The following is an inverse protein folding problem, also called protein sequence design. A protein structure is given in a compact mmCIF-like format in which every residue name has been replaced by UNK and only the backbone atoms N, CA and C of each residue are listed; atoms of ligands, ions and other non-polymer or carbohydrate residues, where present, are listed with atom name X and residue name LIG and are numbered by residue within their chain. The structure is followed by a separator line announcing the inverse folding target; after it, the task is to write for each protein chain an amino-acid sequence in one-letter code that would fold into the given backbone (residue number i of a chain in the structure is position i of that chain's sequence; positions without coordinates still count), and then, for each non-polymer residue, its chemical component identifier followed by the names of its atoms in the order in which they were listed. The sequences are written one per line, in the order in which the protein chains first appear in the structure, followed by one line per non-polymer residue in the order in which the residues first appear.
data_IF_245424435273
#
_entry.id   IF_245424435273
#
_cell.length_a   1.000
_cell.length_b   1.000
_cell.length_c   1.000
_cell.angle_alpha   90.00
_cell.angle_beta   90.00
_cell.angle_gamma   90.00
#
_symmetry.space_group_name_H-M   'P 1'
#
loop_
_entity.id
_entity.type
_entity.pdbx_description
1 polymer ?
#
# COMPACT_ATOMS: atom_id res chain seq x y z
N UNK A 1 -5.90 5.17 16.73
CA UNK A 1 -5.89 3.91 16.78
C UNK A 1 -3.88 3.29 16.29
N UNK A 2 -4.10 2.22 16.55
CA UNK A 2 -2.42 1.72 16.52
C UNK A 2 -2.72 0.98 15.23
N UNK A 3 -1.41 1.23 14.61
CA UNK A 3 -1.05 0.74 13.06
C UNK A 3 -0.19 -0.36 13.47
N UNK A 4 -0.11 -0.42 14.83
CA UNK A 4 1.17 -1.84 14.69
C UNK A 4 0.40 -3.21 14.12
N UNK A 5 1.62 -3.69 13.86
CA UNK A 5 0.99 -5.15 12.78
C UNK A 5 0.64 -4.65 11.24
N UNK A 6 0.47 -3.35 11.02
CA UNK A 6 -0.08 -2.99 9.65
C UNK A 6 1.30 -3.32 8.68
N UNK A 7 0.92 -3.51 7.53
CA UNK A 7 1.63 -3.49 6.13
C UNK A 7 1.59 -2.09 5.61
N UNK A 8 3.36 -1.61 5.60
CA UNK A 8 3.54 -0.23 5.17
C UNK A 8 4.60 -0.37 3.93
N UNK A 9 4.78 0.97 3.14
CA UNK A 9 5.89 0.76 1.87
C UNK A 9 6.37 1.92 2.37
N UNK A 10 7.83 1.62 2.74
CA UNK A 10 8.83 2.85 2.63
C UNK A 10 10.28 2.58 1.57
N UNK A 11 10.03 3.49 0.95
CA UNK A 11 11.28 3.45 -0.39
C UNK A 11 10.61 2.13 -1.12
N UNK A 12 9.46 2.07 -1.32
CA UNK A 12 8.89 1.32 -2.61
C UNK A 12 9.28 -0.58 -2.05
N UNK A 13 9.46 -0.25 0.07
CA UNK A 13 10.11 -1.94 0.33
C UNK A 13 8.76 -2.40 1.17
N UNK A 14 7.91 -3.34 1.29
CA UNK A 14 7.30 -3.84 2.15
C UNK A 14 7.75 -3.77 3.73
N UNK A 15 7.42 -3.32 4.59
CA UNK A 15 7.34 -3.74 6.33
C UNK A 15 5.99 -3.52 6.94
N UNK A 16 6.60 -3.88 7.98
CA UNK A 16 5.46 -3.86 9.29
C UNK A 16 5.84 -2.99 10.57
N UNK A 17 5.13 -2.69 10.62
CA UNK A 17 5.00 -1.55 12.05
C UNK A 17 4.77 -2.44 13.21
N UNK A 18 6.02 -2.52 13.79
CA UNK A 18 6.37 -3.26 15.31
C UNK A 18 6.43 -2.54 16.38
N UNK A 19 6.82 -1.21 16.65
CA UNK A 19 6.24 -0.30 17.66
C UNK A 19 5.90 1.18 17.13
N UNK A 20 5.74 1.56 18.60
CA UNK A 20 5.50 3.11 18.10
C UNK A 20 5.89 4.00 19.44
N UNK A 21 6.46 5.20 19.20
CA UNK A 21 6.71 6.33 20.20
C UNK A 21 5.80 7.33 19.46
N UNK A 22 5.80 8.69 20.37
CA UNK A 22 5.54 10.30 20.52
C UNK A 22 5.29 10.31 19.18
N UNK A 23 6.33 10.41 18.00
CA UNK A 23 6.63 10.86 17.22
C UNK A 23 7.24 9.97 15.61
N UNK A 24 7.27 8.62 16.19
CA UNK A 24 8.07 7.55 15.34
C UNK A 24 7.35 6.45 15.82
N UNK A 25 8.04 5.79 14.22
CA UNK A 25 7.23 4.31 14.42
C UNK A 25 8.82 3.51 13.93
N UNK A 26 8.48 2.44 14.40
CA UNK A 26 9.95 1.09 14.27
C UNK A 26 8.93 0.40 13.22
N UNK A 27 9.85 0.23 11.94
CA UNK A 27 9.52 -0.61 11.21
C UNK A 27 10.20 -1.88 10.62
N UNK A 28 9.84 -3.27 10.72
CA UNK A 28 10.87 -4.65 10.44
C UNK A 28 10.45 -4.76 8.86
N UNK A 29 11.64 -5.23 8.32
CA UNK A 29 11.51 -5.74 7.00
C UNK A 29 12.03 -6.94 6.67
N UNK A 30 11.77 -7.70 5.55
CA UNK A 30 11.83 -9.31 5.40
C UNK A 30 13.13 -9.61 5.53
N UNK A 31 13.84 -8.81 5.30
CA UNK A 31 15.66 -9.11 5.97
C UNK A 31 15.64 -8.70 7.39
N UNK A 32 14.38 -8.69 7.95
CA UNK A 32 14.78 -8.81 9.79
C UNK A 32 15.64 -7.69 10.36
N UNK A 33 15.59 -6.57 9.56
CA UNK A 33 16.06 -5.35 9.67
C UNK A 33 14.84 -4.40 10.34
N UNK A 34 15.59 -3.37 10.93
CA UNK A 34 14.61 -2.41 11.56
C UNK A 34 15.24 -0.80 11.50
N UNK A 35 14.48 -0.24 11.20
CA UNK A 35 14.00 1.44 10.95
C UNK A 35 13.28 2.12 11.89
N UNK A 36 13.68 2.93 12.25
CA UNK A 36 13.42 4.06 12.84
C UNK A 36 12.70 5.27 11.74
N UNK A 37 11.02 5.42 11.74
CA UNK A 37 10.58 6.59 10.65
C UNK A 37 9.60 7.32 11.38
N UNK A 38 9.17 8.32 10.56
CA UNK A 38 7.99 9.30 10.38
C UNK A 38 6.68 9.20 10.06
N UNK A 39 5.77 9.23 10.28
CA UNK A 39 4.54 8.51 9.87
C UNK A 39 4.86 9.25 8.11
N UNK A 40 5.10 10.75 7.77
CA UNK A 40 5.13 10.73 6.59
C UNK A 40 6.16 10.10 6.07
N UNK A 41 6.64 9.33 6.51
CA UNK A 41 7.82 8.93 5.48
C UNK A 41 7.23 7.69 5.19
N UNK A 42 6.89 6.41 5.60
CA UNK A 42 6.12 5.81 5.08
C UNK A 42 4.60 5.89 4.71
N UNK A 43 4.06 4.69 3.46
CA UNK A 43 2.99 4.77 3.27
C UNK A 43 1.92 3.29 4.12
N UNK A 44 0.90 4.09 4.77
CA UNK A 44 -0.03 2.54 5.10
C UNK A 44 -0.21 1.92 3.64
N UNK A 45 -0.70 1.00 3.90
CA UNK A 45 -1.10 -0.19 2.75
C UNK A 45 -1.82 -1.02 3.35
N UNK A 46 -1.81 -1.62 4.18
CA UNK A 46 -2.93 -2.69 5.01
C UNK A 46 -2.92 -2.59 6.55
N UNK A 47 -4.31 -2.60 6.95
CA UNK A 47 -4.07 -3.01 8.49
C UNK A 47 -3.54 -4.54 9.02
N UNK A 48 -3.47 -5.51 8.55
CA UNK A 48 -2.39 -6.91 9.14
C UNK A 48 -1.37 -6.85 8.18
N UNK A 49 -0.14 -7.06 8.53
CA UNK A 49 1.08 -7.30 7.61
C UNK A 49 0.77 -8.74 7.60
N UNK A 50 1.32 -9.51 5.96
CA UNK A 50 1.62 -10.47 5.32
C UNK A 50 2.65 -10.78 4.81
N UNK A 51 3.41 -11.52 4.46
CA UNK A 51 4.86 -11.82 3.48
C UNK A 51 3.64 -11.31 1.77
N UNK A 52 4.64 -10.78 1.41
CA UNK A 52 3.60 -10.11 -0.22
C UNK A 52 5.43 -9.76 -0.92
N UNK A 53 4.58 -10.60 -2.00
CA UNK A 53 5.81 -10.64 -3.11
C UNK A 53 5.57 -9.42 -5.04
N UNK A 54 6.38 -9.04 -5.22
CA UNK A 54 6.15 -8.65 -6.15
C UNK A 54 5.61 -9.27 -7.89
N UNK A 55 5.22 -10.25 -8.10
CA UNK A 55 5.33 -11.48 -8.97
C UNK A 55 3.50 -10.98 -9.30
N UNK A 56 3.18 -10.26 -10.55
CA UNK A 56 2.05 -9.70 -10.63
C UNK A 56 0.96 -10.57 -11.33
N UNK A 57 -0.18 -10.92 -10.95
CA UNK A 57 -0.94 -11.72 -11.60
C UNK A 57 -1.36 -10.95 -13.27
N UNK A 58 -2.21 -11.35 -14.44
CA UNK A 58 -3.02 -10.75 -15.22
C UNK A 58 -3.89 -10.23 -14.54
N UNK A 59 -3.71 -8.76 -14.91
CA UNK A 59 -5.29 -7.79 -13.75
C UNK A 59 -5.82 -7.62 -15.36
N UNK A 60 -7.30 -7.47 -15.02
CA UNK A 60 -7.89 -6.63 -16.19
C UNK A 60 -8.30 -5.05 -15.54
N UNK A 61 -7.31 -4.17 -16.40
CA UNK A 61 -7.61 -2.50 -16.37
C UNK A 61 -8.87 -1.86 -16.70
N UNK A 62 -9.44 -2.81 -17.63
CA UNK A 62 -10.09 -1.95 -18.66
C UNK A 62 -11.59 -1.75 -17.63
N UNK A 63 -11.48 -2.43 -16.32
CA UNK A 63 -12.36 -1.80 -15.09
C UNK A 63 -12.34 0.07 -14.86
N UNK A 64 -10.86 0.50 -15.19
CA UNK A 64 -10.36 1.62 -15.03
C UNK A 64 -11.13 2.81 -15.10
N UNK A 65 -11.42 2.08 -16.67
CA UNK A 65 -12.07 3.44 -17.70
C UNK A 65 -13.69 3.71 -17.23
N UNK A 66 -14.23 3.29 -16.24
CA UNK A 66 -15.40 3.62 -15.47
C UNK A 66 -15.41 4.44 -14.45
N UNK A 67 -14.06 4.86 -14.22
CA UNK A 67 -13.66 6.06 -12.89
C UNK A 67 -12.65 7.02 -13.44
N UNK A 68 -13.18 7.11 -14.83
CA UNK A 68 -12.11 8.39 -14.89
C UNK A 68 -13.32 9.79 -14.48
N UNK A 69 -11.40 10.42 -13.72
CA UNK A 69 -11.51 11.72 -13.78
C UNK A 69 -11.82 11.28 -11.73
N UNK A 70 -12.08 10.14 -11.45
CA UNK A 70 -12.39 10.14 -10.50
C UNK A 70 -11.14 9.47 -8.86
N UNK A 71 -11.26 9.80 -7.74
CA UNK A 71 -10.45 9.48 -6.79
C UNK A 71 -10.96 8.81 -6.01
N UNK A 72 -10.16 7.21 -5.86
CA UNK A 72 -10.52 6.45 -4.90
C UNK A 72 -9.25 6.07 -3.97
N UNK A 73 -9.71 5.20 -2.90
CA UNK A 73 -8.81 5.03 -1.51
C UNK A 73 -8.44 3.81 -2.22
N UNK A 74 -6.97 3.72 -1.22
CA UNK A 74 -6.63 2.04 -2.06
C UNK A 74 -6.96 0.92 -1.56
N UNK A 75 -7.79 0.64 -0.37
CA UNK A 75 -8.68 -0.15 -0.28
C UNK A 75 -9.42 -0.11 -1.02
N UNK A 76 -10.78 0.94 -1.23
CA UNK A 76 -11.34 0.87 -2.57
C UNK A 76 -11.15 0.20 -4.10
N UNK A 77 -10.01 1.01 -4.76
CA UNK A 77 -9.29 0.25 -5.93
C UNK A 77 -8.67 -1.08 -5.94
N UNK A 78 -8.43 -1.90 -4.85
CA UNK A 78 -7.46 -3.06 -4.31
C UNK A 78 -9.07 -3.87 -4.61
N UNK A 79 -10.36 -3.46 -4.16
CA UNK A 79 -11.36 -4.22 -4.01
C UNK A 79 -12.05 -4.58 -5.61
N UNK A 80 -11.88 -3.37 -6.17
CA UNK A 80 -11.96 -3.22 -8.01
C UNK A 80 -11.50 -4.00 -8.63
N UNK A 81 -9.98 -4.08 -8.70
CA UNK A 81 -9.34 -4.94 -9.42
C UNK A 81 -9.05 -6.67 -8.79
N UNK A 82 -9.06 -6.85 -7.65
CA UNK A 82 -8.75 -7.88 -7.45
C UNK A 82 -10.08 -8.53 -6.29
N UNK A 83 -10.99 -7.80 -5.85
CA UNK A 83 -11.95 -8.64 -5.39
C UNK A 83 -11.85 -8.31 -3.71
N UNK A 84 -10.93 -8.34 -3.03
CA UNK A 84 -10.53 -9.06 -1.65
C UNK A 84 -9.43 -7.87 -1.55
N UNK A 85 -9.62 -6.98 -0.19
CA UNK A 85 -8.72 -6.40 -0.02
C UNK A 85 -7.86 -6.91 1.14
N UNK A 86 -6.73 -7.50 0.72
CA UNK A 86 -5.90 -8.45 1.56
C UNK A 86 -4.14 -7.62 1.29
N UNK A 87 -3.76 -8.18 2.41
CA UNK A 87 -2.23 -7.03 2.03
C UNK A 87 -1.43 -7.59 0.73
N UNK A 88 -1.50 -8.79 0.50
CA UNK A 88 -0.72 -8.86 -1.36
C UNK A 88 -1.84 -8.31 -2.36
N UNK A 89 -2.88 -8.57 -2.00
CA UNK A 89 -3.43 -7.67 -3.32
C UNK A 89 -3.46 -6.24 -3.04
N UNK A 90 -3.64 -5.13 -1.86
CA UNK A 90 -3.26 -4.18 -1.34
C UNK A 90 -1.79 -3.65 -2.34
N UNK A 91 -0.82 -4.42 -1.58
CA UNK A 91 0.65 -4.31 -2.44
C UNK A 91 0.96 -4.34 -3.88
N UNK A 92 0.02 -4.86 -4.52
CA UNK A 92 0.18 -5.00 -5.95
C UNK A 92 -0.33 -3.63 -6.38
N UNK A 93 -1.24 -2.94 -5.97
CA UNK A 93 -2.00 -1.55 -6.15
C UNK A 93 -1.48 -1.09 -6.33
N UNK A 94 -0.36 -1.12 -4.58
CA UNK A 94 0.58 0.17 -4.32
C UNK A 94 1.35 0.31 -5.38
N UNK A 95 2.15 -0.76 -6.12
CA UNK A 95 3.04 -1.13 -6.99
C UNK A 95 2.68 -0.84 -8.38
N UNK A 96 1.79 -1.00 -8.50
CA UNK A 96 0.87 0.11 -9.91
C UNK A 96 1.14 1.93 -9.98
N UNK A 97 0.62 1.72 -8.61
CA UNK A 97 0.47 3.55 -8.57
C UNK A 97 2.00 3.86 -8.37
N UNK A 98 3.23 3.74 -7.98
CA UNK A 98 4.69 3.99 -8.40
C UNK A 98 5.16 3.95 -10.05
N UNK A 99 4.30 3.01 -10.67
CA UNK A 99 4.64 3.52 -12.15
C UNK A 99 3.49 4.43 -12.42
N UNK A 100 2.57 4.84 -11.68
CA UNK A 100 1.58 6.04 -12.87
C UNK A 100 1.15 6.01 -13.70
N UNK A 101 1.11 4.46 -14.55
CA UNK A 101 1.01 4.80 -15.51
C UNK A 101 -0.95 4.36 -15.87
N UNK A 102 -1.88 4.08 -14.93
CA UNK A 102 -3.56 4.00 -14.50
C UNK A 102 -3.55 5.40 -13.99
N UNK A 103 -3.03 5.23 -12.56
CA UNK A 103 -3.45 6.15 -11.33
C UNK A 103 -2.27 6.85 -10.93
N UNK A 104 -2.13 7.79 -9.89
CA UNK A 104 -1.09 8.05 -9.35
C UNK A 104 -2.09 8.55 -7.87
N UNK A 105 -0.92 8.61 -7.15
CA UNK A 105 -1.11 9.39 -5.75
C UNK A 105 -1.36 10.68 -5.74
N UNK A 106 -2.90 11.28 -5.07
CA UNK A 106 -3.03 12.82 -4.44
C UNK A 106 -3.35 12.27 -3.48
N UNK A 107 -2.53 13.18 -2.19
CA UNK A 107 -2.52 12.87 -0.76
C UNK A 107 -2.61 12.12 -0.34
N UNK A 108 -3.84 11.30 -0.11
CA UNK A 108 -4.60 9.70 0.63
C UNK A 108 -5.31 9.03 -0.01
N UNK A 109 -5.47 9.53 -2.10
CA UNK A 109 -6.24 8.50 -2.48
C UNK A 109 -5.43 8.51 -3.57
N UNK A 110 -6.50 7.43 -4.66
CA UNK A 110 -5.17 7.64 -6.06
C UNK A 110 -6.20 8.11 -6.92
N UNK A 111 -5.78 9.01 -7.72
CA UNK A 111 -6.24 9.78 -8.94
C UNK A 111 -6.39 8.97 -10.16
N UNK A 112 -7.46 8.58 -10.86
CA UNK A 112 -7.42 7.87 -12.02
C UNK A 112 -7.19 8.78 -13.18
#
# INVERSE_FOLDING_TARGET
MSIIGALVAYKGRPAKVVSSTTHKYEISFSDGSKQKVREKDFRFIHPKFSSVHSNFPEVDTSILNDFDDESLTLKELTEWLFDDFTSQNAWFVYLMSEDGLYFYWNKNVLAL
#
